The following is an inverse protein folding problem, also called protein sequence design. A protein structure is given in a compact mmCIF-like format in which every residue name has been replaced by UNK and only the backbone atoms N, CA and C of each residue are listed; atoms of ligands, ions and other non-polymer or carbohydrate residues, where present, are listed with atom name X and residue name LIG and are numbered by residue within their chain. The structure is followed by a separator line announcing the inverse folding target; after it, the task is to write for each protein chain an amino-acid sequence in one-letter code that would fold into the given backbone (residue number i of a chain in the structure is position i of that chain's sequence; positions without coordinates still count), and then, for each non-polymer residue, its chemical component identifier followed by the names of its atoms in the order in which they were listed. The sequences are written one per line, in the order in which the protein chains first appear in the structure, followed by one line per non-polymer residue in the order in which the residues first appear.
data_IF_170298160778
#
_entry.id   IF_170298160778
#
_cell.length_a   1.000
_cell.length_b   1.000
_cell.length_c   1.000
_cell.angle_alpha   90.00
_cell.angle_beta   90.00
_cell.angle_gamma   90.00
#
_symmetry.space_group_name_H-M   'P 1'
#
loop_
_entity.id
_entity.type
_entity.pdbx_description
1 polymer ?
#
# COMPACT_ATOMS: atom_id res chain seq x y z
N UNK A 1 7.95 -12.40 -11.91
CA UNK A 1 7.48 -12.27 -13.09
C UNK A 1 8.73 -11.11 -12.82
N UNK A 2 9.06 -10.51 -14.05
CA UNK A 2 10.69 -9.54 -14.37
C UNK A 2 10.18 -8.14 -14.78
N UNK A 3 9.26 -8.45 -15.59
CA UNK A 3 8.77 -7.08 -16.40
C UNK A 3 8.48 -6.08 -15.55
N UNK A 4 9.20 -4.69 -16.48
CA UNK A 4 8.41 -3.61 -15.62
C UNK A 4 8.38 -2.68 -16.55
N UNK A 5 6.83 -1.93 -16.51
CA UNK A 5 6.00 -1.07 -17.63
C UNK A 5 5.50 -0.03 -16.34
N UNK A 6 6.01 1.72 -17.34
CA UNK A 6 5.37 2.70 -16.74
C UNK A 6 4.56 3.13 -17.54
N UNK A 7 3.44 4.27 -17.15
CA UNK A 7 2.74 5.30 -17.79
C UNK A 7 3.62 6.63 -18.27
N UNK A 8 3.91 7.38 -19.14
CA UNK A 8 3.97 8.71 -19.14
C UNK A 8 2.59 9.10 -19.29
N UNK A 9 2.15 10.30 -18.57
CA UNK A 9 1.29 10.99 -18.72
C UNK A 9 1.41 12.04 -19.79
N UNK A 10 3.16 12.83 -20.39
CA UNK A 10 3.57 13.41 -21.32
C UNK A 10 2.68 12.82 -22.49
N UNK A 11 2.85 11.60 -22.86
CA UNK A 11 3.17 10.64 -24.15
C UNK A 11 1.69 9.95 -24.07
N UNK A 12 0.96 10.19 -23.02
CA UNK A 12 -0.40 9.02 -22.72
C UNK A 12 -0.11 7.92 -23.12
N UNK A 13 1.15 7.22 -22.95
CA UNK A 13 1.45 5.68 -23.53
C UNK A 13 1.85 5.10 -22.54
N UNK A 14 2.07 3.59 -22.34
CA UNK A 14 2.72 3.04 -21.82
C UNK A 14 3.98 2.36 -22.30
N UNK A 15 5.25 2.56 -21.78
CA UNK A 15 6.35 2.46 -22.07
C UNK A 15 7.01 1.40 -21.04
N UNK A 16 8.35 0.49 -21.92
CA UNK A 16 8.53 -0.37 -21.13
C UNK A 16 10.21 0.13 -20.10
N UNK A 17 10.45 -0.48 -18.90
CA UNK A 17 11.76 -0.30 -18.49
C UNK A 17 12.56 -1.32 -18.29
N UNK A 18 13.94 -1.46 -17.73
CA UNK A 18 14.53 -2.52 -18.01
C UNK A 18 14.02 -3.13 -17.21
N UNK A 19 14.27 -4.76 -17.21
CA UNK A 19 13.70 -5.87 -16.69
C UNK A 19 14.61 -5.36 -15.18
N UNK A 20 13.99 -6.11 -14.37
CA UNK A 20 14.03 -6.98 -12.88
C UNK A 20 15.26 -7.43 -12.98
N UNK A 21 16.25 -7.60 -12.12
CA UNK A 21 17.21 -8.85 -12.21
C UNK A 21 17.01 -10.17 -11.95
N UNK A 22 15.85 -10.09 -10.91
CA UNK A 22 15.38 -11.27 -10.28
C UNK A 22 14.04 -11.59 -10.46
N UNK A 23 13.10 -12.67 -10.64
CA UNK A 23 12.12 -13.14 -10.77
C UNK A 23 11.46 -13.14 -9.38
N UNK A 24 10.22 -12.14 -8.97
CA UNK A 24 9.59 -12.05 -8.08
C UNK A 24 7.92 -11.73 -8.64
N UNK A 25 7.35 -12.14 -7.46
CA UNK A 25 5.88 -12.06 -7.36
C UNK A 25 5.93 -11.79 -5.69
N UNK A 26 4.29 -11.09 -5.19
CA UNK A 26 4.08 -10.69 -3.84
C UNK A 26 5.28 -10.17 -2.96
N UNK A 27 6.04 -9.18 -3.46
CA UNK A 27 7.47 -8.32 -3.01
C UNK A 27 6.91 -7.35 -2.55
N UNK A 28 6.75 -6.91 -1.60
CA UNK A 28 7.15 -5.00 -0.97
C UNK A 28 8.09 -4.33 -2.09
N UNK A 29 7.59 -3.00 -1.84
CA UNK A 29 8.22 -2.21 -2.65
C UNK A 29 7.91 -0.35 -1.99
N UNK A 30 8.88 0.64 -2.29
CA UNK A 30 8.91 2.11 -1.68
C UNK A 30 9.39 2.61 -2.75
N UNK A 31 9.85 4.00 -3.12
CA UNK A 31 10.06 5.17 -3.32
C UNK A 31 11.30 5.70 -2.32
N UNK A 32 12.60 5.58 -2.58
CA UNK A 32 13.35 6.69 -1.94
C UNK A 32 13.92 7.14 -2.39
N UNK A 33 14.65 8.71 -2.34
CA UNK A 33 14.92 9.71 -2.95
C UNK A 33 14.93 9.48 -5.04
N UNK A 34 13.94 9.26 -5.01
CA UNK A 34 13.44 9.15 -6.57
C UNK A 34 14.27 7.96 -6.90
N UNK A 35 14.15 6.77 -6.09
CA UNK A 35 14.55 5.73 -6.65
C UNK A 35 13.57 4.49 -6.38
N UNK A 36 13.11 3.42 -7.11
CA UNK A 36 12.34 2.23 -6.82
C UNK A 36 12.99 1.27 -6.63
N UNK A 37 12.83 1.00 -5.14
CA UNK A 37 13.42 -0.48 -4.24
C UNK A 37 12.07 -1.17 -4.19
N UNK A 38 12.43 -3.14 -4.68
CA UNK A 38 11.84 -3.86 -4.50
C UNK A 38 12.55 -4.67 -3.63
N UNK A 39 11.75 -5.28 -2.67
CA UNK A 39 12.11 -6.50 -1.60
C UNK A 39 11.31 -7.75 -1.40
N UNK A 40 12.21 -8.94 -1.48
CA UNK A 40 11.27 -10.19 -1.08
C UNK A 40 10.48 -10.68 -1.97
N UNK A 41 9.75 -11.21 -2.09
CA UNK A 41 8.65 -11.69 -2.82
C UNK A 41 9.21 -13.13 -2.86
N UNK A 42 8.24 -13.84 -3.88
CA UNK A 42 8.36 -15.58 -4.45
C UNK A 42 8.78 -15.73 -5.35
N UNK A 43 9.99 -16.56 -5.75
CA UNK A 43 10.27 -17.19 -7.03
C UNK A 43 9.79 -18.28 -7.33
N UNK A 44 9.75 -18.73 -8.17
CA UNK A 44 9.74 -20.16 -9.05
C UNK A 44 10.97 -20.66 -9.15
N UNK A 45 10.52 -21.93 -8.17
CA UNK A 45 11.74 -23.20 -7.63
C UNK A 45 12.00 -23.99 -6.40
N UNK A 46 12.96 -24.33 -6.34
CA UNK A 46 13.81 -24.77 -4.60
C UNK A 46 13.35 -24.06 -3.49
N UNK A 47 13.95 -22.38 -3.62
CA UNK A 47 13.84 -21.72 -3.10
C UNK A 47 12.64 -20.38 -3.00
N UNK A 48 11.93 -20.94 -2.46
CA UNK A 48 10.56 -20.00 -2.62
C UNK A 48 9.99 -18.74 -2.42
N UNK A 49 10.64 -18.32 -1.25
CA UNK A 49 11.03 -16.99 -0.87
C UNK A 49 12.17 -16.73 -0.94
N UNK A 50 12.26 -15.41 -1.49
CA UNK A 50 13.50 -14.47 -1.50
C UNK A 50 13.67 -13.39 -0.18
N UNK A 51 14.38 -13.43 0.00
CA UNK A 51 15.60 -12.09 0.92
C UNK A 51 16.05 -11.29 0.23
N UNK A 52 16.42 -11.23 -1.13
CA UNK A 52 16.88 -10.40 -2.13
C UNK A 52 16.61 -8.91 -2.17
N UNK A 53 16.76 -7.67 -2.59
CA UNK A 53 16.27 -6.70 -2.75
C UNK A 53 16.98 -5.98 -3.88
N UNK A 54 16.51 -5.02 -4.88
CA UNK A 54 16.88 -4.09 -5.87
C UNK A 54 16.14 -3.04 -6.06
N UNK A 55 17.00 -1.97 -6.25
CA UNK A 55 16.76 -0.78 -6.42
C UNK A 55 16.84 -0.42 -8.02
N UNK A 56 15.82 0.64 -8.80
CA UNK A 56 15.69 0.78 -10.05
C UNK A 56 16.05 2.43 -9.59
N UNK A 57 17.40 2.83 -10.62
CA UNK A 57 17.41 4.51 -10.74
C UNK A 57 16.82 4.96 -11.94
N UNK A 58 15.96 5.72 -11.90
CA UNK A 58 15.35 6.29 -13.14
C UNK A 58 16.43 6.94 -13.96
N UNK A 59 17.23 8.03 -13.43
CA UNK A 59 18.63 8.78 -14.03
C UNK A 59 19.34 7.84 -14.62
N UNK A 60 19.84 6.69 -14.36
CA UNK A 60 20.40 5.78 -15.16
C UNK A 60 19.65 4.69 -15.85
N UNK A 61 18.58 4.68 -15.67
CA UNK A 61 17.83 3.49 -16.36
C UNK A 61 18.08 2.08 -15.60
N UNK A 62 18.14 2.17 -14.73
CA UNK A 62 18.75 0.63 -14.32
C UNK A 62 18.40 -0.32 -12.93
N UNK A 63 18.30 -1.17 -12.85
CA UNK A 63 18.49 -1.65 -11.37
C UNK A 63 19.72 -2.09 -11.47
N UNK A 64 19.77 -2.21 -9.86
CA UNK A 64 21.15 -2.57 -9.23
C UNK A 64 20.66 -3.75 -7.72
N UNK A 65 21.32 -4.32 -7.54
CA UNK A 65 21.32 -5.37 -6.55
C UNK A 65 21.88 -4.48 -5.26
N UNK A 66 20.85 -4.75 -3.85
CA UNK A 66 21.27 -4.01 -3.12
C UNK A 66 21.29 -4.88 -2.09
N UNK A 67 21.81 -4.80 -0.47
CA UNK A 67 21.84 -5.55 0.75
C UNK A 67 20.80 -6.27 0.69
N UNK A 68 20.91 -7.48 1.13
CA UNK A 68 19.67 -8.35 1.12
C UNK A 68 18.63 -8.50 2.66
N UNK A 69 17.41 -8.50 2.98
CA UNK A 69 16.78 -8.68 4.24
C UNK A 69 17.71 -9.73 5.17
N UNK A 70 17.33 -9.44 6.16
CA UNK A 70 17.99 -10.44 7.12
C UNK A 70 17.09 -11.98 7.29
N UNK A 71 15.53 -11.35 6.59
CA UNK A 71 14.87 -12.70 7.00
C UNK A 71 14.32 -12.52 5.26
N UNK A 72 13.16 -13.62 4.90
CA UNK A 72 13.32 -13.73 3.62
C UNK A 72 11.61 -13.22 3.98
N UNK A 73 10.70 -12.14 2.75
CA UNK A 73 9.29 -12.18 3.74
C UNK A 73 8.65 -11.76 1.97
N UNK A 74 7.47 -12.37 2.13
CA UNK A 74 6.15 -12.25 0.96
C UNK A 74 5.09 -11.71 1.74
N UNK A 75 4.02 -11.03 0.75
CA UNK A 75 2.51 -10.37 0.52
C UNK A 75 2.67 -9.22 1.67
N UNK A 76 4.00 -8.16 1.33
CA UNK A 76 4.28 -6.98 2.62
C UNK A 76 4.00 -6.19 1.43
N UNK A 77 3.85 -5.08 2.62
CA UNK A 77 3.68 -3.30 2.13
C UNK A 77 4.75 -2.73 2.12
N UNK A 78 5.48 -1.96 1.55
CA UNK A 78 6.57 -1.23 2.05
C UNK A 78 6.35 0.05 1.84
N UNK A 79 6.08 0.97 3.17
CA UNK A 79 5.96 2.42 3.14
C UNK A 79 7.37 3.28 3.86
N UNK A 80 7.43 4.20 3.15
CA UNK A 80 8.87 4.83 3.42
C UNK A 80 8.45 5.76 4.87
N UNK A 81 8.72 5.59 6.24
CA UNK A 81 8.52 6.57 7.23
C UNK A 81 10.19 7.02 7.92
N UNK A 82 10.09 8.44 8.07
CA UNK A 82 11.25 9.02 8.51
C UNK A 82 12.56 8.65 8.09
N UNK A 83 12.35 8.50 6.61
CA UNK A 83 13.58 7.95 5.17
C UNK A 83 14.04 6.51 5.15
N UNK A 84 12.80 5.77 6.66
CA UNK A 84 13.52 4.55 6.71
C UNK A 84 12.18 3.42 6.13
N UNK A 85 12.07 2.27 5.48
CA UNK A 85 11.28 1.31 5.22
C UNK A 85 10.79 0.69 6.24
N UNK A 86 9.13 0.58 6.11
CA UNK A 86 8.41 -0.03 6.83
C UNK A 86 7.70 -1.21 6.57
N UNK A 87 7.44 -2.13 6.99
CA UNK A 87 6.70 -3.14 6.65
C UNK A 87 5.51 -3.55 6.98
N UNK A 88 4.46 -3.33 6.49
CA UNK A 88 3.33 -3.95 7.02
C UNK A 88 3.15 -5.34 6.36
N UNK A 89 2.91 -6.65 6.89
CA UNK A 89 2.80 -7.78 6.40
C UNK A 89 1.50 -8.47 6.72
N UNK A 90 1.14 -8.81 4.82
CA UNK A 90 -0.04 -9.57 4.85
C UNK A 90 -0.08 -11.15 5.46
N UNK A 91 -0.93 -12.04 5.49
CA UNK A 91 -1.02 -13.32 6.26
C UNK A 91 -0.09 -14.44 5.94
N UNK A 92 0.51 -14.77 6.97
CA UNK A 92 1.69 -15.74 6.82
C UNK A 92 0.77 -17.10 6.35
N UNK A 93 1.38 -18.11 5.85
CA UNK A 93 1.38 -19.09 5.52
C UNK A 93 2.85 -19.91 5.87
N UNK A 94 2.59 -20.42 6.73
CA UNK A 94 3.69 -21.18 7.30
C UNK A 94 5.24 -20.66 7.92
N UNK A 95 5.41 -19.72 9.44
CA UNK A 95 7.10 -20.38 9.67
C UNK A 95 6.90 -21.07 10.70
N UNK A 96 7.90 -22.24 10.65
CA UNK A 96 8.50 -22.67 11.39
C UNK A 96 10.01 -21.76 11.36
N UNK A 97 10.53 -22.11 12.27
CA UNK A 97 12.02 -21.29 12.50
C UNK A 97 12.20 -20.25 13.06
N UNK A 98 12.70 -20.61 14.59
CA UNK A 98 12.99 -19.55 15.75
C UNK A 98 13.92 -18.40 15.98
N UNK A 99 13.67 -17.40 16.69
CA UNK A 99 13.85 -16.24 16.70
C UNK A 99 15.39 -16.41 17.96
N UNK A 100 16.58 -15.90 16.82
CA UNK A 100 17.48 -16.17 17.18
C UNK A 100 18.21 -14.22 16.83
N UNK A 101 18.35 -13.11 17.70
CA UNK A 101 18.80 -12.25 17.34
C UNK A 101 19.82 -11.42 16.47
N UNK A 102 20.00 -10.81 15.98
CA UNK A 102 21.17 -9.84 15.76
C UNK A 102 20.72 -8.15 15.57
N UNK A 103 21.38 -7.07 16.35
CA UNK A 103 21.15 -6.06 16.09
C UNK A 103 21.73 -5.08 15.13
N UNK A 104 21.20 -4.46 13.80
CA UNK A 104 21.68 -3.64 13.05
C UNK A 104 20.74 -2.44 13.19
N UNK A 105 20.53 -1.11 12.62
CA UNK A 105 20.23 -0.09 12.76
C UNK A 105 19.10 0.00 11.83
N UNK A 106 18.76 -0.73 10.81
CA UNK A 106 18.02 -0.91 10.00
C UNK A 106 17.17 -1.91 9.89
N UNK A 107 16.49 -2.55 10.94
CA UNK A 107 14.85 -3.31 10.52
C UNK A 107 13.88 -2.46 10.47
N UNK A 108 13.40 -2.56 9.42
CA UNK A 108 11.48 -2.61 9.17
C UNK A 108 11.01 -2.22 10.25
N UNK A 109 10.17 -1.57 10.68
CA UNK A 109 9.46 -1.60 11.70
C UNK A 109 7.88 -2.80 11.24
N UNK A 110 8.35 -3.80 11.60
CA UNK A 110 7.05 -4.69 11.52
C UNK A 110 6.17 -5.12 12.79
N UNK A 111 4.84 -4.29 11.83
CA UNK A 111 3.70 -5.03 12.69
C UNK A 111 3.29 -5.65 13.05
N UNK A 112 2.72 -6.17 14.36
CA UNK A 112 1.70 -7.72 14.26
C UNK A 112 0.92 -8.21 14.55
N UNK A 113 -0.08 -6.73 14.87
CA UNK A 113 -1.24 -6.87 15.71
C UNK A 113 -2.48 -6.43 14.92
N UNK A 114 -3.38 -7.11 14.69
CA UNK A 114 -4.99 -7.17 14.29
C UNK A 114 -4.88 -7.84 13.14
N UNK A 115 -4.90 -9.26 12.81
CA UNK A 115 -5.99 -9.54 11.56
C UNK A 115 -7.31 -10.41 11.94
N UNK A 116 -8.23 -9.87 11.03
CA UNK A 116 -9.60 -10.33 10.67
C UNK A 116 -9.42 -10.90 9.64
N UNK A 117 -9.25 -12.47 10.03
CA UNK A 117 -9.45 -13.40 9.27
C UNK A 117 -9.52 -14.01 8.07
N UNK A 118 -9.20 -12.72 6.94
CA UNK A 118 -9.91 -12.71 5.88
C UNK A 118 -9.13 -12.15 4.21
N UNK A 119 -7.98 -12.44 4.32
CA UNK A 119 -7.26 -12.25 3.17
C UNK A 119 -7.12 -10.12 2.81
N UNK A 120 -7.38 -10.02 3.55
CA UNK A 120 -7.71 -8.51 3.15
C UNK A 120 -6.22 -7.33 3.64
N UNK A 121 -5.98 -6.67 2.58
CA UNK A 121 -4.42 -5.92 3.14
C UNK A 121 -4.67 -5.11 3.84
N UNK A 122 -3.48 -4.31 4.87
CA UNK A 122 -4.23 -3.01 5.20
C UNK A 122 -3.16 -2.12 4.82
N UNK A 123 -3.62 -1.33 3.14
CA UNK A 123 -3.48 0.22 2.99
C UNK A 123 -2.82 0.90 4.01
N UNK A 124 -1.48 1.48 3.69
CA UNK A 124 -0.41 2.67 4.84
C UNK A 124 0.12 3.44 4.01
N UNK A 125 0.56 4.67 4.91
CA UNK A 125 0.83 5.42 4.09
C UNK A 125 1.27 6.84 4.85
N UNK A 126 2.28 7.74 4.81
CA UNK A 126 3.01 8.55 5.49
C UNK A 126 2.41 9.61 4.61
N UNK A 127 1.81 10.51 5.60
CA UNK A 127 1.69 12.02 5.27
C UNK A 127 2.33 13.16 6.16
N UNK A 128 2.94 14.41 6.38
CA UNK A 128 3.10 14.93 7.30
C UNK A 128 3.89 14.83 8.60
N UNK A 129 5.04 13.92 8.41
CA UNK A 129 5.71 13.32 9.23
C UNK A 129 5.04 12.17 10.18
N UNK A 130 3.77 11.47 9.74
CA UNK A 130 2.72 10.78 10.72
C UNK A 130 2.58 9.62 9.55
N UNK A 131 2.50 8.15 10.39
CA UNK A 131 2.28 7.09 9.54
C UNK A 131 0.98 6.67 10.03
N UNK A 132 0.03 6.42 8.59
CA UNK A 132 -1.37 6.10 9.41
C UNK A 132 -1.57 4.53 8.28
N UNK A 133 -2.92 3.59 8.47
CA UNK A 133 -3.31 2.70 8.11
C UNK A 133 -4.68 2.63 7.84
N UNK A 134 -4.99 1.87 7.23
CA UNK A 134 -6.67 1.45 7.50
C UNK A 134 -6.60 0.30 8.26
N UNK A 135 -7.69 0.83 9.03
CA UNK A 135 -8.10 -0.26 10.06
C UNK A 135 -9.08 -0.87 9.97
N UNK A 136 -10.03 -0.73 8.78
CA UNK A 136 -11.15 -1.45 8.30
C UNK A 136 -11.34 -1.33 6.89
N UNK A 137 -11.97 -2.62 6.73
CA UNK A 137 -12.21 -3.42 5.00
C UNK A 137 -12.77 -2.00 4.35
N UNK A 138 -13.59 -0.95 4.31
CA UNK A 138 -14.30 -0.34 3.83
C UNK A 138 -13.84 1.04 3.86
N UNK A 139 -12.54 0.96 4.66
CA UNK A 139 -11.63 2.25 4.65
C UNK A 139 -12.40 3.06 5.36
N UNK A 140 -13.19 3.24 6.07
CA UNK A 140 -13.84 4.23 6.74
C UNK A 140 -13.11 4.83 7.96
N UNK A 141 -12.77 3.76 8.41
CA UNK A 141 -11.48 4.26 9.81
C UNK A 141 -10.58 4.01 9.59
N UNK A 142 -9.06 4.91 9.66
CA UNK A 142 -7.47 5.46 10.22
C UNK A 142 -7.06 4.85 11.31
N UNK A 143 -6.08 4.86 11.72
CA UNK A 143 -5.16 4.41 12.74
C UNK A 143 -3.94 5.20 12.33
N UNK A 144 -3.22 5.97 13.02
CA UNK A 144 -2.11 6.42 13.18
C UNK A 144 -1.01 5.90 14.10
N UNK A 145 0.08 5.74 13.53
CA UNK A 145 1.38 5.33 14.41
C UNK A 145 1.56 6.06 15.27
N UNK A 146 2.15 5.94 16.62
CA UNK A 146 2.59 7.05 17.55
C UNK A 146 4.28 6.30 17.99
N UNK A 147 5.07 6.96 17.34
CA UNK A 147 6.41 6.68 17.28
C UNK A 147 6.65 7.11 19.04
N UNK A 148 6.32 7.38 20.27
CA UNK A 148 6.75 7.09 21.66
C UNK A 148 6.43 6.25 22.10
N UNK A 149 5.07 5.71 21.73
CA UNK A 149 4.53 4.34 22.66
C UNK A 149 4.86 2.75 21.48
N UNK A 150 5.95 3.50 20.20
CA UNK A 150 5.64 2.27 19.07
C UNK A 150 4.49 1.07 19.17
N UNK A 151 3.48 2.24 18.74
CA UNK A 151 2.00 1.84 19.11
C UNK A 151 0.96 1.78 18.08
N UNK A 152 0.05 1.78 17.41
CA UNK A 152 -1.06 1.84 16.82
C UNK A 152 -1.92 2.40 17.70
N UNK A 153 -2.05 3.82 18.55
CA UNK A 153 -3.15 4.45 19.11
C UNK A 153 -3.93 5.24 18.66
N UNK A 154 -4.03 6.63 18.25
CA UNK A 154 -4.75 7.22 17.41
C UNK A 154 -5.50 6.76 16.22
N UNK A 155 -6.87 6.94 16.55
CA UNK A 155 -7.99 6.26 15.25
C UNK A 155 -8.77 7.11 14.56
N UNK A 156 -9.55 7.60 13.85
CA UNK A 156 -9.89 8.48 13.03
C UNK A 156 -11.09 7.67 12.42
N UNK A 157 -11.92 7.83 13.03
CA UNK A 157 -13.11 7.31 12.22
C UNK A 157 -14.52 8.17 11.70
N UNK A 158 -14.92 7.73 10.64
CA UNK A 158 -15.75 7.98 10.02
C UNK A 158 -17.31 8.13 11.03
N UNK A 159 -17.67 7.08 11.06
CA UNK A 159 -18.64 6.63 12.21
C UNK A 159 -19.53 6.12 10.92
N UNK A 160 -19.48 5.84 9.56
CA UNK A 160 -19.90 6.15 8.37
C UNK A 160 -20.05 4.78 7.59
N UNK A 161 -19.98 3.55 8.45
CA UNK A 161 -19.72 2.30 7.65
C UNK A 161 -20.34 2.39 6.17
N UNK A 162 -20.08 1.95 4.66
CA UNK A 162 -20.10 1.68 3.70
C UNK A 162 -20.46 0.09 3.69
N UNK A 163 -20.56 -0.82 4.46
CA UNK A 163 -20.99 -2.10 4.43
C UNK A 163 -20.12 -3.43 4.58
N UNK A 164 -20.15 -4.24 4.29
CA UNK A 164 -19.45 -5.56 3.86
C UNK A 164 -19.42 -6.23 2.31
N UNK A 165 -19.61 -5.44 1.37
CA UNK A 165 -19.63 -5.94 0.09
C UNK A 165 -17.95 -5.36 -0.29
N UNK A 166 -17.60 -6.61 -1.27
CA UNK A 166 -15.88 -6.37 -1.82
C UNK A 166 -15.94 -5.04 -2.30
N UNK A 167 -17.32 -4.85 -2.82
CA UNK A 167 -17.19 -3.23 -4.24
C UNK A 167 -16.51 -2.09 -3.26
N UNK A 168 -16.83 -2.49 -1.83
CA UNK A 168 -16.42 -0.64 -0.51
C UNK A 168 -15.31 -1.30 -0.31
N UNK A 169 -14.97 -2.20 -0.37
CA UNK A 169 -13.29 -2.67 0.09
C UNK A 169 -12.25 -1.63 -0.05
N UNK A 170 -10.79 -0.89 0.48
CA UNK A 170 -10.61 -0.07 -0.09
C UNK A 170 -9.01 -0.82 -0.36
N UNK A 171 -8.76 -0.41 -1.24
CA UNK A 171 -7.47 -1.19 -2.24
C UNK A 171 -6.36 -0.16 -1.81
N UNK A 172 -6.68 1.40 -1.89
CA UNK A 172 -5.59 2.03 -2.18
C UNK A 172 -5.45 3.21 -0.65
N UNK A 173 -4.17 3.55 -0.19
CA UNK A 173 -4.62 4.87 0.43
C UNK A 173 -3.34 5.68 0.42
N UNK A 174 -3.78 6.65 -0.04
CA UNK A 174 -2.25 7.52 -0.91
C UNK A 174 -2.65 9.10 -0.35
N UNK A 175 -1.46 9.88 -0.32
CA UNK A 175 -1.70 11.80 -0.23
C UNK A 175 -2.10 11.94 -1.67
N UNK A 176 -3.13 12.99 -1.54
CA UNK A 176 -3.53 13.81 -2.59
C UNK A 176 -4.01 15.05 -1.87
N UNK A 177 -2.91 16.54 -2.46
CA UNK A 177 -3.29 18.10 -2.03
C UNK A 177 -3.13 17.99 -0.51
N UNK A 178 -2.58 17.63 -0.22
CA UNK A 178 -2.68 17.33 2.29
C UNK A 178 -3.42 16.93 3.00
N UNK A 179 -4.36 16.15 2.19
CA UNK A 179 -5.38 15.14 2.40
C UNK A 179 -4.73 13.67 2.41
N UNK A 180 -5.21 13.01 2.74
CA UNK A 180 -5.62 11.03 2.49
C UNK A 180 -6.65 11.07 1.59
N UNK A 181 -6.41 10.17 0.86
CA UNK A 181 -7.43 9.87 -0.25
C UNK A 181 -7.57 8.34 -0.21
N UNK A 182 -8.46 7.62 0.06
CA UNK A 182 -8.69 6.67 0.10
C UNK A 182 -9.30 6.13 -0.98
N UNK A 183 -9.40 5.13 -2.08
CA UNK A 183 -9.57 4.43 -3.07
C UNK A 183 -10.16 3.52 -2.78
N UNK A 184 -11.31 2.50 -3.32
CA UNK A 184 -12.52 1.52 -3.14
C UNK A 184 -12.40 0.74 -4.55
N UNK A 185 -12.91 -0.77 -4.68
CA UNK A 185 -13.00 -1.50 -5.77
C UNK A 185 -14.12 -1.21 -6.73
N UNK A 186 -14.95 -0.59 -5.93
CA UNK A 186 -16.04 0.42 -7.10
C UNK A 186 -15.30 1.87 -7.65
N UNK A 187 -14.37 2.18 -7.20
CA UNK A 187 -13.50 3.81 -7.68
C UNK A 187 -14.32 4.55 -6.92
N UNK A 188 -15.28 4.40 -5.92
CA UNK A 188 -15.52 5.52 -5.23
C UNK A 188 -13.90 6.16 -4.24
N UNK A 189 -14.14 7.41 -4.31
CA UNK A 189 -12.76 7.91 -3.54
C UNK A 189 -13.27 9.18 -2.93
N UNK A 190 -12.82 8.79 -0.95
CA UNK A 190 -13.03 10.01 -0.21
C UNK A 190 -11.39 10.31 0.09
N UNK A 191 -11.53 11.23 -0.09
CA UNK A 191 -10.69 12.05 0.66
C UNK A 191 -10.70 12.83 2.34
N UNK A 192 -9.44 12.42 3.30
CA UNK A 192 -9.41 12.30 4.72
C UNK A 192 -8.04 13.47 4.90
N UNK A 193 -9.26 14.56 5.32
CA UNK A 193 -7.94 15.67 6.54
C UNK A 193 -8.13 15.40 7.34
N UNK A 194 -6.85 14.69 8.00
CA UNK A 194 -6.36 14.27 9.47
C UNK A 194 -5.52 15.04 9.55
N UNK A 195 -5.06 16.67 9.11
CA UNK A 195 -4.62 17.68 9.75
C UNK A 195 -5.61 18.45 10.82
N UNK A 196 -7.20 18.76 10.05
CA UNK A 196 -8.23 18.97 11.01
C UNK A 196 -8.55 17.78 12.03
N UNK A 197 -8.15 17.22 12.20
CA UNK A 197 -8.65 15.81 12.87
C UNK A 197 -8.26 16.51 14.58
N UNK A 198 -7.35 17.55 14.59
CA UNK A 198 -6.82 18.11 16.03
C UNK A 198 -7.79 19.30 16.14
N UNK A 199 -8.94 19.35 15.87
CA UNK A 199 -9.40 20.88 16.06
C UNK A 199 -11.14 20.29 15.86
N UNK A 200 -11.59 20.12 17.28
CA UNK A 200 -13.07 19.46 17.35
C UNK A 200 -14.16 20.16 16.72
N UNK A 201 -13.97 21.69 16.14
CA UNK A 201 -14.88 21.96 15.43
C UNK A 201 -14.91 21.26 14.26
N UNK A 202 -14.14 20.65 13.23
CA UNK A 202 -13.94 20.28 12.13
C UNK A 202 -14.11 19.07 12.09
N UNK A 203 -14.37 18.38 12.84
CA UNK A 203 -14.64 16.57 13.22
C UNK A 203 -15.48 16.48 11.89
N UNK A 204 -16.70 16.87 11.71
CA UNK A 204 -17.75 17.07 10.84
C UNK A 204 -17.55 16.96 9.43
N UNK A 205 -16.24 17.77 9.16
CA UNK A 205 -15.83 17.71 7.68
C UNK A 205 -14.24 17.16 7.54
N UNK A 206 -14.01 16.54 8.03
CA UNK A 206 -12.69 15.51 7.71
C UNK A 206 -12.89 14.58 7.18
N UNK A 207 -14.00 14.08 6.25
CA UNK A 207 -13.89 13.13 5.38
C UNK A 207 -15.64 13.54 4.27
N UNK A 208 -14.74 13.91 3.30
CA UNK A 208 -15.00 13.94 1.96
C UNK A 208 -15.39 13.44 0.86
N UNK A 209 -16.29 12.87 0.29
CA UNK A 209 -16.59 11.99 -0.93
C UNK A 209 -16.47 12.52 -2.20
N UNK A 210 -15.43 12.83 -2.73
CA UNK A 210 -15.75 13.65 -3.81
C UNK A 210 -16.18 12.92 -5.05
N UNK A 211 -15.70 11.70 -5.26
CA UNK A 211 -16.29 10.71 -6.47
C UNK A 211 -17.64 9.54 -5.98
N UNK A 212 -18.20 9.60 -6.14
CA UNK A 212 -19.51 8.17 -5.60
C UNK A 212 -20.84 9.10 -5.14
N UNK A 213 -20.40 10.49 -4.79
CA UNK A 213 -21.84 11.26 -3.96
C UNK A 213 -23.02 11.03 -4.91
N UNK A 214 -22.89 10.60 -5.95
CA UNK A 214 -24.36 10.23 -6.86
C UNK A 214 -23.99 9.58 -7.83
N UNK A 215 -22.95 8.42 -7.86
CA UNK A 215 -23.16 7.45 -8.89
C UNK A 215 -24.25 5.99 -8.65
N UNK A 216 -24.86 6.22 -7.51
CA UNK A 216 -25.94 5.37 -7.81
C UNK A 216 -27.32 5.22 -8.49
N UNK A 217 -27.27 4.95 -9.61
CA UNK A 217 -28.32 4.59 -10.61
C UNK A 217 -28.48 4.05 -11.81
N UNK A 218 -26.79 4.18 -12.58
CA UNK A 218 -26.56 3.78 -13.78
C UNK A 218 -26.30 2.48 -13.92
N UNK A 219 -27.00 1.93 -14.62
CA UNK A 219 -26.67 0.19 -15.10
C UNK A 219 -25.17 -0.16 -15.59
N UNK A 220 -24.90 1.19 -16.11
CA UNK A 220 -23.54 1.27 -16.76
C UNK A 220 -22.07 1.20 -15.85
N UNK A 221 -22.20 2.01 -14.42
CA UNK A 221 -21.57 1.71 -13.53
C UNK A 221 -21.32 0.06 -12.87
N UNK A 222 -22.17 -0.20 -12.49
CA UNK A 222 -22.35 -1.96 -12.36
C UNK A 222 -22.02 -2.63 -13.31
N UNK A 223 -22.42 -2.54 -14.66
CA UNK A 223 -21.55 -3.06 -16.02
C UNK A 223 -20.18 -2.75 -16.01
N UNK A 224 -20.01 -1.82 -15.76
CA UNK A 224 -18.37 -1.76 -16.55
C UNK A 224 -17.31 -1.89 -14.80
N UNK A 225 -17.83 -2.03 -13.81
CA UNK A 225 -17.45 -3.07 -13.01
C UNK A 225 -17.67 -4.59 -12.94
N UNK A 226 -18.85 -5.18 -13.70
CA UNK A 226 -18.60 -6.33 -13.71
C UNK A 226 -17.66 -6.93 -15.09
N UNK A 227 -17.50 -5.71 -16.18
CA UNK A 227 -16.96 -6.37 -17.93
C UNK A 227 -15.72 -5.72 -17.32
N UNK A 228 -15.45 -4.92 -16.37
CA UNK A 228 -13.90 -5.05 -15.74
C UNK A 228 -13.09 -6.37 -15.16
N UNK A 229 -13.93 -6.71 -14.48
CA UNK A 229 -13.76 -8.32 -13.55
C UNK A 229 -14.19 -9.24 -14.46
N UNK A 230 -14.76 -9.40 -15.59
CA UNK A 230 -15.11 -10.71 -16.57
C UNK A 230 -14.25 -11.37 -16.92
N UNK A 231 -13.41 -10.68 -17.77
CA UNK A 231 -12.03 -11.58 -18.46
C UNK A 231 -10.81 -11.24 -18.90
N UNK A 232 -10.19 -10.89 -17.69
CA UNK A 232 -8.88 -10.67 -17.81
C UNK A 232 -8.59 -11.15 -16.53
N UNK A 233 -7.12 -12.00 -16.01
CA UNK A 233 -6.71 -11.68 -14.80
C UNK A 233 -6.34 -10.51 -13.72
N UNK A 234 -7.09 -11.17 -12.69
CA UNK A 234 -7.51 -9.58 -12.12
C UNK A 234 -6.40 -9.32 -11.34
N UNK A 235 -5.91 -7.57 -12.45
CA UNK A 235 -5.20 -6.78 -11.66
C UNK A 235 -5.70 -5.89 -10.84
N UNK A 236 -4.89 -6.04 -9.73
CA UNK A 236 -5.34 -5.84 -7.97
C UNK A 236 -4.16 -4.64 -8.07
N UNK A 237 -4.80 -3.54 -7.74
CA UNK A 237 -4.05 -2.17 -7.14
C UNK A 237 -3.38 -2.61 -5.97
N UNK A 238 -1.82 -2.85 -6.05
CA UNK A 238 -1.68 -3.35 -4.67
C UNK A 238 -1.05 -2.63 -3.90
N UNK A 239 -1.05 -1.57 -4.31
CA UNK A 239 -0.93 -0.42 -3.32
C UNK A 239 -0.54 0.80 -4.35
N UNK A 240 -0.15 2.45 -3.54
CA UNK A 240 0.08 3.65 -4.85
C UNK A 240 0.63 4.40 -3.68
N UNK A 241 2.53 4.87 -4.43
CA UNK A 241 2.78 6.06 -3.43
C UNK A 241 3.05 7.30 -4.23
N UNK A 242 3.18 8.63 -3.76
CA UNK A 242 3.54 9.56 -4.77
C UNK A 242 4.62 9.96 -4.19
N UNK A 243 5.04 10.08 -5.82
CA UNK A 243 6.71 10.54 -5.76
C UNK A 243 6.43 11.98 -5.84
N UNK A 244 7.19 12.76 -4.92
CA UNK A 244 7.59 13.77 -4.54
C UNK A 244 8.36 14.64 -5.88
N UNK A 245 7.82 15.32 -6.34
CA UNK A 245 9.12 16.61 -7.47
C UNK A 245 10.02 17.21 -6.99
#
# INVERSE_FOLDING_TARGET
MRRVVYYSARTNKWHRAPNMQRKRHFFGFCVINNCLYVAGGECEGVQRSLRSAEMYDPNRNKWCSISDMSTAMVHFIGVVYGGRPVVSQGPRTSQTGDERGLCSSNKPLVSDHGWNGAGWRNPCVEIHGNLYALDCRDGCKLRMYDRESDAWSRSVDSRLHLGGSRAMEAVALVPLGGKLCITRNNMSITLVDVTSAEIPEKQGQLWETISGKGQFKSFVTNLWSNLAGRNRLKSHIVHCQVLQA
#
